data_IF_448976236702
#
_entry.id   IF_448976236702
#
_cell.length_a   1.000
_cell.length_b   1.000
_cell.length_c   1.000
_cell.angle_alpha   90.00
_cell.angle_beta   90.00
_cell.angle_gamma   90.00
#
_symmetry.space_group_name_H-M   'P 1'
#
loop_
_entity.id
_entity.type
_entity.pdbx_description
1 polymer ?
#
# COMPACT_ATOMS: atom_id res chain seq x y z
N UNK A 1 -0.14 -2.06 26.02
CA UNK A 1 -0.98 -1.45 25.83
C UNK A 1 -1.75 -2.28 24.44
N UNK A 2 -3.04 -2.50 25.05
CA UNK A 2 -3.87 -2.85 23.83
C UNK A 2 -4.09 -2.03 23.19
N UNK A 3 -3.81 -1.77 21.52
CA UNK A 3 -4.23 -1.24 20.58
C UNK A 3 -5.46 -1.31 20.20
N UNK A 4 -6.58 -0.06 20.13
CA UNK A 4 -7.94 -0.42 19.58
C UNK A 4 -7.83 -0.53 18.39
N UNK A 5 -7.78 -1.28 17.79
CA UNK A 5 -7.45 -1.52 16.63
C UNK A 5 -9.21 -1.88 15.68
N UNK A 6 -9.20 -0.90 15.00
CA UNK A 6 -10.27 -0.96 14.39
C UNK A 6 -10.42 -1.84 13.36
N UNK A 7 -11.35 -2.42 12.57
CA UNK A 7 -11.28 -3.52 11.53
C UNK A 7 -10.45 -3.28 10.34
N UNK A 8 -10.18 -1.83 9.97
CA UNK A 8 -9.83 -1.73 9.06
C UNK A 8 -8.08 -1.38 9.12
N UNK A 9 -7.81 -1.43 10.46
CA UNK A 9 -6.41 -1.17 10.71
C UNK A 9 -6.24 -2.36 10.74
N UNK A 10 -6.79 -3.57 10.92
CA UNK A 10 -5.99 -5.49 10.96
C UNK A 10 -6.54 -5.50 9.71
N UNK A 11 -7.24 -4.64 8.73
CA UNK A 11 -7.00 -5.40 6.79
C UNK A 11 -5.94 -4.65 6.62
N UNK A 12 -5.62 -3.94 7.10
CA UNK A 12 -4.54 -2.61 6.86
C UNK A 12 -3.34 -3.23 7.16
N UNK A 13 -2.81 -3.56 8.64
CA UNK A 13 -2.11 -4.64 8.95
C UNK A 13 -1.85 -6.24 8.00
N UNK A 14 -2.15 -6.89 7.38
CA UNK A 14 -2.81 -7.89 6.95
C UNK A 14 -2.45 -7.98 5.24
N UNK A 15 -2.74 -6.69 4.62
CA UNK A 15 -2.37 -6.22 3.25
C UNK A 15 -1.03 -6.08 3.29
N UNK A 16 -0.60 -5.20 4.51
CA UNK A 16 1.12 -4.47 4.01
C UNK A 16 1.72 -5.79 4.31
N UNK A 17 1.26 -7.12 5.17
CA UNK A 17 2.62 -8.34 5.49
C UNK A 17 2.45 -9.40 4.14
N UNK A 18 1.29 -9.35 2.95
CA UNK A 18 1.29 -9.78 2.14
C UNK A 18 1.79 -9.00 1.18
N UNK A 19 1.62 -7.72 0.98
CA UNK A 19 2.68 -7.06 0.28
C UNK A 19 4.34 -7.21 -0.07
N UNK A 20 4.35 -7.21 1.65
CA UNK A 20 5.90 -7.36 1.64
C UNK A 20 6.49 -8.91 1.74
N UNK A 21 5.55 -10.01 1.58
CA UNK A 21 6.04 -11.05 1.58
C UNK A 21 5.85 -11.42 -0.03
N UNK A 22 4.77 -10.67 -1.00
CA UNK A 22 5.41 -10.83 -2.57
C UNK A 22 6.17 -10.35 -3.03
N UNK A 23 7.37 -9.21 -2.31
CA UNK A 23 8.02 -9.05 -2.51
C UNK A 23 7.83 -7.18 -3.01
N UNK A 24 6.78 -6.54 -2.47
CA UNK A 24 6.63 -5.21 -3.02
C UNK A 24 7.01 -4.29 -1.45
N UNK A 25 7.73 -3.24 -2.13
CA UNK A 25 8.28 -2.17 -0.33
C UNK A 25 6.52 -1.53 -0.59
N UNK A 26 5.99 -1.67 1.00
CA UNK A 26 5.48 -0.38 1.07
C UNK A 26 5.78 0.47 1.53
N UNK A 27 5.12 1.86 0.87
CA UNK A 27 5.74 3.34 1.35
C UNK A 27 4.06 3.94 0.89
N UNK A 28 4.42 4.97 2.44
CA UNK A 28 3.74 6.13 2.89
C UNK A 28 3.07 6.99 1.18
N UNK A 29 2.38 7.22 0.88
CA UNK A 29 2.30 8.54 -0.12
C UNK A 29 2.73 10.18 -0.04
N UNK A 30 3.39 10.18 0.80
CA UNK A 30 4.11 11.25 1.60
C UNK A 30 5.52 11.14 1.29
N UNK A 31 5.88 9.89 1.58
CA UNK A 31 7.86 9.79 0.88
C UNK A 31 7.56 8.39 0.09
N UNK A 32 7.65 8.78 -1.20
CA UNK A 32 7.30 7.83 -2.20
C UNK A 32 9.37 7.66 -2.68
N UNK A 33 9.83 6.59 -2.56
CA UNK A 33 11.47 6.53 -2.97
C UNK A 33 10.97 5.25 -4.06
N UNK A 34 11.36 5.87 -5.47
CA UNK A 34 10.93 4.71 -6.57
C UNK A 34 11.88 3.98 -6.74
N UNK A 35 13.25 4.25 -5.94
CA UNK A 35 14.66 3.53 -5.88
C UNK A 35 14.58 2.28 -5.41
N UNK A 36 13.76 2.15 -4.65
CA UNK A 36 13.58 1.67 -2.99
C UNK A 36 13.51 -0.30 -3.49
N UNK A 37 12.91 -0.48 -4.66
CA UNK A 37 12.45 -2.10 -5.26
C UNK A 37 12.10 -1.52 -6.86
N UNK A 38 12.18 -3.11 -7.60
CA UNK A 38 11.37 -2.94 -8.60
C UNK A 38 9.83 -3.21 -8.11
N UNK A 39 9.23 -3.74 -7.13
CA UNK A 39 8.01 -3.33 -7.13
C UNK A 39 7.52 -2.95 -5.77
N UNK A 40 6.79 -1.60 -5.71
CA UNK A 40 6.64 -0.67 -4.74
C UNK A 40 4.83 -0.83 -4.72
N UNK A 41 4.00 -0.90 -3.58
CA UNK A 41 3.10 -0.61 -3.17
C UNK A 41 2.73 0.94 -2.14
N UNK A 42 1.81 1.70 -2.74
CA UNK A 42 2.20 3.23 -2.24
C UNK A 42 0.80 3.29 -1.49
N UNK A 43 0.36 3.44 -0.13
CA UNK A 43 -0.55 3.54 0.51
C UNK A 43 -1.44 5.30 0.22
N UNK A 44 -2.36 5.17 0.20
CA UNK A 44 -3.73 6.46 0.28
C UNK A 44 -3.10 6.65 -0.91
N UNK A 45 -3.22 6.22 -2.00
CA UNK A 45 -2.99 7.25 -3.45
C UNK A 45 -3.95 7.48 -4.14
N UNK A 46 -3.89 9.03 -4.37
CA UNK A 46 -4.54 10.12 -5.11
C UNK A 46 -4.78 9.45 -6.04
N UNK A 47 -6.41 9.19 -6.55
CA UNK A 47 -6.90 9.03 -7.72
C UNK A 47 -7.92 10.30 -8.03
N UNK A 48 -8.05 10.74 -9.58
CA UNK A 48 -9.06 11.32 -10.05
C UNK A 48 -10.58 11.46 -9.24
N UNK A 49 -10.86 9.91 -8.89
CA UNK A 49 -12.09 9.82 -8.01
C UNK A 49 -12.30 10.03 -6.70
N UNK A 50 -11.68 8.82 -5.75
CA UNK A 50 -11.10 9.07 -4.89
C UNK A 50 -10.22 8.24 -4.21
N UNK A 51 -9.29 8.19 -2.75
CA UNK A 51 -7.94 8.09 -2.83
C UNK A 51 -8.20 6.39 -2.77
N UNK A 52 -6.79 5.46 -3.70
CA UNK A 52 -7.01 4.07 -3.18
C UNK A 52 -6.63 3.94 -1.88
N UNK A 53 -6.65 2.99 -1.35
CA UNK A 53 -6.08 2.10 0.01
C UNK A 53 -4.60 2.04 -0.75
N UNK A 54 -4.20 1.15 -1.65
CA UNK A 54 -3.33 1.39 -2.11
C UNK A 54 -3.27 0.67 -3.76
N UNK A 55 -2.36 1.68 -4.20
CA UNK A 55 -1.57 1.46 -6.19
C UNK A 55 -0.27 0.69 -5.89
N UNK A 56 -0.14 -0.27 -6.88
CA UNK A 56 0.88 -1.10 -6.84
C UNK A 56 1.75 -0.95 -8.44
N UNK A 57 3.40 -0.71 -8.26
CA UNK A 57 3.66 -0.59 -8.79
C UNK A 57 4.51 -1.35 -9.25
N UNK A 58 4.85 -1.83 -11.00
CA UNK A 58 6.37 -2.62 -10.62
C UNK A 58 6.94 -1.63 -12.18
N UNK A 59 8.24 -1.82 -11.99
CA UNK A 59 9.01 -0.32 -12.55
C UNK A 59 8.69 0.50 -13.22
N UNK A 60 7.55 1.51 -12.10
CA UNK A 60 7.54 2.39 -12.05
C UNK A 60 5.98 2.72 -12.74
N UNK A 61 5.73 1.56 -13.05
CA UNK A 61 4.49 1.33 -13.91
C UNK A 61 3.26 1.11 -13.06
N UNK A 62 2.10 1.76 -12.84
CA UNK A 62 0.82 1.32 -12.23
C UNK A 62 0.49 -0.47 -12.84
N UNK A 63 -0.04 -1.47 -11.99
CA UNK A 63 -0.39 -2.31 -12.46
C UNK A 63 -1.59 -2.70 -11.59
N UNK A 64 -2.05 -2.33 -10.85
CA UNK A 64 -3.56 -2.55 -9.86
C UNK A 64 -3.10 -1.42 -8.74
N UNK A 65 -4.82 -1.92 -8.20
CA UNK A 65 -4.89 -1.45 -6.51
C UNK A 65 -5.63 -1.93 -5.75
N UNK A 66 -5.76 -1.60 -4.70
CA UNK A 66 -6.63 -2.81 -3.25
C UNK A 66 -6.90 -1.84 -2.95
N UNK A 67 -8.38 -2.04 -1.99
CA UNK A 67 -8.96 -1.89 -1.32
C UNK A 67 -9.47 -2.20 -0.04
N UNK A 68 -8.78 -1.72 1.15
CA UNK A 68 -8.88 -2.35 2.64
C UNK A 68 -10.04 -1.93 2.94
N UNK A 69 -10.64 -3.29 3.69
CA UNK A 69 -12.09 -3.19 3.72
C UNK A 69 -12.30 -4.01 5.35
#
# INVERSE_FOLDING_TARGET
MTVNQNPEQIARETIDRKLIVSGFAVQDRKHIDWKVFSGIAVSEYPTDALPADYVLFVDQVPVGAIEAI
#
